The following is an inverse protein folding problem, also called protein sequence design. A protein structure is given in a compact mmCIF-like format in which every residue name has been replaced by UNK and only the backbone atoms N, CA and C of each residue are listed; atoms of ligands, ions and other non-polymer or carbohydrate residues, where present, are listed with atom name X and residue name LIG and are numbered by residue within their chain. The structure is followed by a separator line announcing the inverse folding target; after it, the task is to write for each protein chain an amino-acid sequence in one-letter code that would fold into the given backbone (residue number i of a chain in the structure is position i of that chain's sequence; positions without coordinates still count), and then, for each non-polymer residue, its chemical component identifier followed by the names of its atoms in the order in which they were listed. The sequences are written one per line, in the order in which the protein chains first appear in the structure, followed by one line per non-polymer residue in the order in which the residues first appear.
data_IF_517661032678
#
_entry.id   IF_517661032678
#
_cell.length_a   1.000
_cell.length_b   1.000
_cell.length_c   1.000
_cell.angle_alpha   90.00
_cell.angle_beta   90.00
_cell.angle_gamma   90.00
#
_symmetry.space_group_name_H-M   'P 1'
#
loop_
_entity.id
_entity.type
_entity.pdbx_description
1 polymer ?
#
# COMPACT_ATOMS: atom_id res chain seq x y z
N UNK A 1 1.56 -17.02 1.11
CA UNK A 1 1.79 -15.59 0.58
C UNK A 1 1.11 -14.76 1.25
N UNK A 2 0.87 -13.75 2.17
CA UNK A 2 0.20 -12.27 2.61
C UNK A 2 0.25 -11.20 1.72
N UNK A 3 -0.75 -10.10 1.45
CA UNK A 3 -0.41 -9.22 1.11
C UNK A 3 -0.91 -8.02 1.54
N UNK A 4 -0.25 -7.50 1.43
CA UNK A 4 -0.62 -6.07 1.95
C UNK A 4 -0.59 -4.76 0.76
N UNK A 5 -1.60 -4.25 0.76
CA UNK A 5 -2.08 -2.96 -0.24
C UNK A 5 -2.08 -1.68 0.71
N UNK A 6 -1.17 -0.92 0.06
CA UNK A 6 -1.01 0.38 0.87
C UNK A 6 -1.65 1.14 -0.16
N UNK A 7 -2.79 2.11 0.29
CA UNK A 7 -3.61 2.67 -0.52
C UNK A 7 -4.59 3.83 -0.28
N UNK A 8 -5.42 5.04 -1.13
CA UNK A 8 -5.85 6.07 -0.50
C UNK A 8 -6.35 6.52 -2.18
N UNK A 9 -7.56 6.69 -2.14
CA UNK A 9 -8.34 7.86 -2.71
C UNK A 9 -7.87 9.11 -3.29
N UNK A 10 -6.84 9.73 -2.37
CA UNK A 10 -6.05 10.90 -2.64
C UNK A 10 -4.58 10.45 -2.62
N UNK A 11 -3.69 10.93 -3.29
CA UNK A 11 -2.84 11.31 -3.64
C UNK A 11 -1.68 12.17 -2.54
N UNK A 12 -0.97 11.74 -2.30
CA UNK A 12 -0.10 12.84 -1.44
C UNK A 12 0.12 12.50 0.21
N UNK A 13 -0.44 11.29 0.59
CA UNK A 13 -0.81 11.10 1.45
C UNK A 13 0.83 10.27 2.60
N UNK A 14 1.39 9.88 1.54
CA UNK A 14 2.54 9.33 2.18
C UNK A 14 2.13 7.62 1.81
N UNK A 15 2.06 7.60 0.56
CA UNK A 15 1.42 5.98 0.29
C UNK A 15 3.29 4.78 -0.01
N UNK A 16 3.94 6.02 -0.61
CA UNK A 16 5.26 5.15 -0.77
C UNK A 16 5.95 5.00 0.51
N UNK A 17 6.43 5.76 0.99
CA UNK A 17 6.93 6.19 2.29
C UNK A 17 6.36 4.51 3.52
N UNK A 18 4.80 4.52 3.47
CA UNK A 18 4.34 3.65 4.39
C UNK A 18 4.75 2.30 3.52
N UNK A 19 4.30 1.97 2.08
CA UNK A 19 4.96 0.53 1.42
C UNK A 19 6.58 0.52 1.58
N UNK A 20 7.31 1.17 1.73
CA UNK A 20 8.78 1.08 1.80
C UNK A 20 8.95 1.24 3.05
N UNK A 21 8.79 1.36 4.18
CA UNK A 21 8.49 1.43 5.81
C UNK A 21 8.50 -0.41 5.64
N UNK A 22 6.99 -0.67 5.57
CA UNK A 22 7.08 -2.28 5.48
C UNK A 22 7.49 -2.91 5.00
N UNK A 23 7.69 -2.97 4.06
CA UNK A 23 8.46 -3.72 3.48
C UNK A 23 9.70 -3.84 3.98
N UNK A 24 10.47 -3.02 3.93
CA UNK A 24 11.96 -2.77 4.72
C UNK A 24 11.75 -3.21 6.46
N UNK A 25 10.92 -3.15 7.18
CA UNK A 25 10.75 -4.01 8.49
C UNK A 25 10.04 -5.11 8.43
N UNK A 26 9.71 -5.58 7.52
CA UNK A 26 9.35 -7.19 6.79
C UNK A 26 10.51 -8.14 6.79
N UNK A 27 11.29 -7.44 5.97
CA UNK A 27 12.79 -7.75 5.49
C UNK A 27 13.80 -7.92 6.66
N UNK A 28 13.89 -6.90 7.19
CA UNK A 28 14.57 -7.41 8.82
C UNK A 28 14.25 -7.77 9.56
N UNK A 29 12.68 -8.49 9.54
CA UNK A 29 12.57 -9.61 10.72
C UNK A 29 12.23 -10.77 9.96
N UNK A 30 13.40 -11.32 8.78
CA UNK A 30 13.95 -12.14 8.01
C UNK A 30 12.56 -12.86 6.61
N UNK A 31 11.48 -11.96 7.00
CA UNK A 31 10.68 -12.69 6.05
C UNK A 31 11.32 -12.00 4.31
N UNK A 32 10.44 -13.17 3.82
CA UNK A 32 10.50 -12.75 2.52
C UNK A 32 9.96 -11.98 1.36
N UNK A 33 10.36 -10.89 0.92
CA UNK A 33 9.42 -9.96 0.89
C UNK A 33 9.68 -9.16 -0.35
N UNK A 34 8.71 -9.01 -1.32
CA UNK A 34 8.48 -8.34 -2.39
C UNK A 34 8.03 -6.73 -2.38
N UNK A 35 8.26 -6.01 -2.85
CA UNK A 35 7.40 -4.64 -3.11
C UNK A 35 6.98 -4.22 -4.48
N UNK A 36 5.73 -4.48 -4.75
CA UNK A 36 5.23 -3.97 -6.34
C UNK A 36 4.78 -2.62 -6.50
N UNK A 37 5.42 -2.27 -7.27
CA UNK A 37 5.10 -0.82 -7.64
C UNK A 37 4.33 -0.39 -8.53
N UNK A 38 2.96 0.10 -8.19
CA UNK A 38 1.84 0.09 -9.27
C UNK A 38 1.72 1.14 -9.52
N UNK A 39 2.87 2.43 -9.22
CA UNK A 39 2.14 3.72 -9.23
C UNK A 39 3.17 3.96 -10.49
N UNK A 40 2.54 4.66 -11.35
CA UNK A 40 3.40 4.93 -12.48
C UNK A 40 4.70 6.30 -12.08
N UNK A 41 4.47 6.80 -10.81
CA UNK A 41 5.53 7.67 -10.86
C UNK A 41 7.02 7.00 -10.06
N UNK A 42 6.57 5.49 -10.25
CA UNK A 42 7.68 4.75 -10.01
C UNK A 42 8.73 4.96 -8.64
N UNK A 43 8.03 5.68 -7.56
CA UNK A 43 9.09 5.85 -6.37
C UNK A 43 9.42 5.00 -5.62
N UNK A 44 8.70 3.89 -5.54
CA UNK A 44 9.24 2.81 -4.91
C UNK A 44 10.04 1.77 -5.69
N UNK A 45 9.84 1.90 -6.86
CA UNK A 45 11.36 0.85 -7.62
C UNK A 45 12.43 1.58 -7.12
N UNK A 46 12.62 3.32 -7.34
CA UNK A 46 13.93 4.05 -7.65
C UNK A 46 14.41 4.35 -5.82
N UNK A 47 13.23 3.72 -5.01
CA UNK A 47 13.51 3.58 -3.38
C UNK A 47 14.20 2.25 -3.21
N UNK A 48 14.19 1.30 -4.16
CA UNK A 48 14.58 -0.34 -4.20
C UNK A 48 15.57 -0.06 -4.83
N UNK A 49 15.92 0.88 -5.43
CA UNK A 49 17.37 1.07 -6.46
C UNK A 49 18.23 1.26 -5.67
N UNK A 50 18.16 2.14 -5.18
CA UNK A 50 18.72 3.12 -4.04
C UNK A 50 19.42 2.50 -2.66
N UNK A 51 18.58 1.31 -2.28
CA UNK A 51 19.00 0.64 -1.14
C UNK A 51 20.50 0.31 -0.93
N UNK A 52 20.84 0.17 0.27
CA UNK A 52 22.23 -0.74 0.35
C UNK A 52 22.33 -1.93 -0.08
N UNK A 53 23.57 -2.53 -0.40
CA UNK A 53 23.32 -4.11 -1.24
C UNK A 53 23.99 -4.83 0.50
N UNK A 54 24.00 -4.09 1.43
CA UNK A 54 23.65 -4.50 3.27
C UNK A 54 22.64 -4.73 3.92
N UNK A 55 21.60 -3.85 3.52
CA UNK A 55 20.23 -4.03 3.56
C UNK A 55 19.48 -5.30 3.58
N UNK A 56 18.77 -5.61 4.81
CA UNK A 56 17.72 -6.84 4.51
C UNK A 56 16.62 -6.58 2.63
N UNK A 57 16.91 -7.51 2.20
CA UNK A 57 16.57 -7.86 0.55
C UNK A 57 15.28 -7.72 0.65
N UNK A 58 14.60 -6.84 -0.11
CA UNK A 58 13.44 -6.34 -0.58
C UNK A 58 13.72 -6.57 -2.31
N UNK A 59 12.45 -7.81 -2.71
CA UNK A 59 12.28 -7.96 -4.20
C UNK A 59 11.72 -6.93 -4.75
N UNK A 60 12.07 -6.12 -5.85
CA UNK A 60 11.31 -5.23 -6.49
C UNK A 60 10.67 -6.46 -7.60
N UNK A 61 9.13 -5.30 -8.09
CA UNK A 61 8.26 -5.82 -8.82
C UNK A 61 7.48 -4.59 -9.78
N UNK A 62 7.78 -4.54 -10.81
CA UNK A 62 7.55 -3.42 -11.64
C UNK A 62 5.47 -3.46 -12.30
N UNK A 63 4.89 -3.35 -11.26
CA UNK A 63 3.24 -3.35 -11.76
C UNK A 63 2.71 -1.91 -12.39
N UNK A 64 3.90 -1.19 -12.96
CA UNK A 64 3.35 -0.08 -13.46
C UNK A 64 2.36 0.19 -14.97
N UNK A 65 2.68 -0.96 -15.48
CA UNK A 65 2.12 -1.16 -16.61
C UNK A 65 1.63 -2.61 -16.97
N UNK A 66 0.77 -2.49 -17.40
CA UNK A 66 -0.10 -4.23 -18.38
C UNK A 66 -1.24 -4.15 -17.25
N UNK A 67 -1.61 -5.20 -16.88
CA UNK A 67 -2.26 -5.72 -15.80
C UNK A 67 -2.08 -4.70 -14.35
N UNK A 68 -3.98 -4.90 -13.95
CA UNK A 68 -3.66 -4.04 -12.75
C UNK A 68 -2.80 -4.79 -11.40
N UNK A 69 -3.05 -5.91 -11.40
CA UNK A 69 -2.24 -7.15 -10.85
C UNK A 69 -1.18 -7.65 -11.59
N UNK A 70 0.41 -7.63 -11.03
CA UNK A 70 1.11 -8.41 -12.23
C UNK A 70 1.30 -9.52 -11.82
N UNK A 71 2.36 -10.02 -11.83
CA UNK A 71 3.21 -11.51 -11.29
C UNK A 71 3.61 -11.13 -10.03
N UNK A 72 3.89 -12.34 -9.17
CA UNK A 72 4.30 -12.51 -8.47
C UNK A 72 5.25 -13.67 -7.61
N UNK A 73 6.50 -13.41 -7.50
CA UNK A 73 7.25 -14.97 -6.97
C UNK A 73 6.33 -16.19 -6.28
N UNK A 74 6.31 -17.41 -6.38
CA UNK A 74 5.74 -18.13 -5.87
C UNK A 74 6.17 -17.93 -3.73
N UNK A 75 7.23 -17.85 -3.70
CA UNK A 75 7.94 -17.90 -2.29
C UNK A 75 8.10 -16.74 -1.80
N UNK A 76 7.08 -16.36 -1.59
CA UNK A 76 7.01 -14.65 -1.01
C UNK A 76 6.29 -15.28 0.53
N UNK A 77 7.29 -14.39 1.57
CA UNK A 77 6.39 -14.44 3.00
C UNK A 77 5.11 -13.52 3.12
N UNK A 78 5.40 -12.29 2.54
CA UNK A 78 4.93 -11.08 2.20
C UNK A 78 4.89 -9.96 0.72
N UNK A 79 3.93 -9.81 0.65
CA UNK A 79 3.77 -8.88 -0.82
C UNK A 79 3.40 -7.43 -0.32
N UNK A 80 3.79 -6.37 -0.60
CA UNK A 80 3.58 -5.39 -0.04
C UNK A 80 3.53 -4.61 -1.48
N UNK A 81 2.03 -3.43 -1.68
CA UNK A 81 1.54 -3.17 -3.06
C UNK A 81 1.65 -1.64 -2.66
N UNK A 82 2.30 -0.80 -3.54
CA UNK A 82 2.16 0.32 -3.15
C UNK A 82 1.45 1.03 -4.65
N UNK A 83 -0.04 1.30 -4.60
CA UNK A 83 -1.15 1.50 -5.31
C UNK A 83 -0.82 2.89 -5.48
N UNK A 84 -1.40 3.62 -7.00
CA UNK A 84 -1.63 3.96 -8.00
C UNK A 84 -1.93 5.37 -7.00
N UNK A 85 -1.30 6.70 -7.21
CA UNK A 85 -1.49 7.69 -6.52
C UNK A 85 -2.99 8.25 -6.35
N UNK A 86 -4.46 8.05 -7.11
CA UNK A 86 -5.16 7.88 -6.79
C UNK A 86 -5.95 6.80 -7.74
N UNK A 87 -6.04 5.70 -6.54
CA UNK A 87 -7.33 4.30 -6.91
C UNK A 87 -8.60 4.71 -6.72
N UNK A 88 -8.43 4.00 -7.95
CA UNK A 88 -10.39 3.67 -8.40
C UNK A 88 -10.96 2.98 -9.36
N UNK A 89 -11.82 2.47 -9.24
CA UNK A 89 -12.94 1.72 -10.33
C UNK A 89 -12.27 0.43 -10.34
N UNK A 90 -12.18 -0.30 -11.67
CA UNK A 90 -11.46 -1.62 -11.51
C UNK A 90 -10.66 -1.70 -10.95
N UNK A 91 -9.27 -1.15 -11.55
CA UNK A 91 -7.85 -1.17 -10.38
C UNK A 91 -8.18 -1.38 -9.07
N UNK A 92 -9.01 -0.77 -8.25
CA UNK A 92 -9.37 -0.81 -7.27
C UNK A 92 -9.58 -1.96 -6.27
N UNK A 93 -10.67 -2.22 -7.38
CA UNK A 93 -11.34 -3.78 -6.97
C UNK A 93 -10.03 -4.95 -7.17
N UNK A 94 -9.65 -5.01 -8.58
CA UNK A 94 -8.59 -5.79 -8.58
C UNK A 94 -6.95 -5.88 -7.86
N UNK A 95 -7.22 -4.89 -7.34
CA UNK A 95 -5.76 -4.88 -5.82
C UNK A 95 -6.06 -5.21 -4.87
N UNK A 96 -7.53 -4.99 -4.28
CA UNK A 96 -8.09 -5.47 -3.46
C UNK A 96 -8.30 -7.16 -3.40
N UNK A 97 -9.17 -7.67 -4.61
CA UNK A 97 -9.24 -8.78 -4.52
C UNK A 97 -7.79 -9.42 -4.24
N UNK A 98 -6.73 -8.91 -4.58
CA UNK A 98 -5.60 -10.02 -3.97
C UNK A 98 -4.58 -9.61 -2.48
N UNK A 99 -5.65 -8.51 -1.78
CA UNK A 99 -4.78 -8.41 -0.36
C UNK A 99 -5.44 -9.03 0.59
N UNK A 100 -5.37 -9.12 1.70
CA UNK A 100 -5.25 -9.73 2.91
C UNK A 100 -5.02 -8.60 4.07
N UNK A 101 -4.88 -7.42 3.94
CA UNK A 101 -4.67 -6.41 4.48
C UNK A 101 -4.71 -4.74 3.18
N UNK A 102 -5.69 -3.49 3.73
CA UNK A 102 -5.63 -2.70 3.17
C UNK A 102 -5.00 -1.61 4.44
N UNK A 103 -3.72 -1.13 3.76
CA UNK A 103 -3.55 0.14 4.62
C UNK A 103 -3.58 1.43 4.12
N UNK A 104 -4.44 2.10 4.50
CA UNK A 104 -4.85 3.81 4.11
C UNK A 104 -4.12 4.57 5.19
N UNK A 105 -3.29 5.38 4.32
CA UNK A 105 -2.42 6.16 4.97
C UNK A 105 -3.27 7.74 5.12
N UNK A 106 -3.50 8.43 5.95
CA UNK A 106 -4.02 9.41 6.28
C UNK A 106 -3.51 10.93 6.90
N UNK A 107 -3.25 11.75 6.10
CA UNK A 107 -3.14 13.32 6.37
C UNK A 107 -3.10 14.22 7.78
N UNK A 108 -3.32 14.57 8.81
CA UNK A 108 -4.23 15.41 9.53
C UNK A 108 -4.83 16.83 8.87
N UNK A 109 -5.39 16.33 8.09
CA UNK A 109 -6.36 17.38 7.47
C UNK A 109 -7.87 16.99 6.94
N UNK A 110 -8.89 17.99 7.39
CA UNK A 110 -10.03 17.79 7.22
C UNK A 110 -10.63 17.30 5.63
N UNK A 111 -9.66 17.94 4.53
CA UNK A 111 -9.67 17.02 3.07
C UNK A 111 -9.52 15.87 2.67
N UNK A 112 -8.23 15.41 3.49
CA UNK A 112 -8.24 14.17 3.82
C UNK A 112 -8.83 13.31 4.57
N UNK A 113 -9.05 13.64 5.78
CA UNK A 113 -10.19 13.26 6.16
C UNK A 113 -11.62 12.64 5.51
N UNK A 114 -12.09 13.07 4.71
CA UNK A 114 -13.31 13.52 4.36
C UNK A 114 -12.94 12.48 2.45
N UNK A 115 -12.08 12.45 2.47
CA UNK A 115 -11.62 11.50 1.01
C UNK A 115 -11.21 10.28 1.39
N UNK A 116 -10.99 10.47 2.44
CA UNK A 116 -10.80 9.03 2.60
C UNK A 116 -11.84 8.18 3.38
N UNK A 117 -12.39 8.92 4.59
CA UNK A 117 -13.78 8.42 4.74
C UNK A 117 -14.42 7.60 3.39
N UNK A 118 -14.73 8.56 2.44
CA UNK A 118 -15.46 7.94 0.65
C UNK A 118 -14.55 7.25 0.62
N UNK A 119 -13.27 7.03 0.38
CA UNK A 119 -12.63 5.60 0.01
C UNK A 119 -12.82 4.39 0.79
N UNK A 120 -12.82 4.74 2.14
CA UNK A 120 -13.42 3.26 3.19
C UNK A 120 -14.98 2.95 2.76
N UNK A 121 -15.78 3.89 2.58
CA UNK A 121 -17.29 3.27 2.39
C UNK A 121 -17.16 2.87 1.08
N UNK A 122 -16.31 2.87 0.01
CA UNK A 122 -16.08 2.25 -1.16
C UNK A 122 -15.59 0.92 -1.28
N UNK A 123 -14.47 0.71 -0.25
CA UNK A 123 -13.68 -0.10 0.31
C UNK A 123 -15.45 -1.28 0.58
N UNK A 124 -15.53 -1.18 1.86
CA UNK A 124 -16.62 -1.60 2.05
C UNK A 124 -17.49 -2.40 1.16
N UNK A 125 -17.71 -1.47 0.02
CA UNK A 125 -18.59 -2.01 -1.01
C UNK A 125 -18.16 -3.42 -1.49
N UNK A 126 -16.91 -3.69 -1.61
CA UNK A 126 -16.20 -4.60 -2.11
C UNK A 126 -16.24 -5.89 -1.22
N UNK A 127 -16.86 -6.83 -1.56
CA UNK A 127 -16.98 -8.41 -1.68
C UNK A 127 -16.21 -8.91 -0.46
N UNK A 128 -14.68 -8.70 -1.15
CA UNK A 128 -13.66 -9.24 0.04
C UNK A 128 -13.54 -8.65 1.07
N UNK A 129 -13.80 -7.59 1.29
CA UNK A 129 -13.97 -6.59 2.41
C UNK A 129 -14.98 -6.67 3.64
N UNK A 130 -15.96 -6.74 2.69
CA UNK A 130 -17.33 -6.83 2.85
C UNK A 130 -17.68 -8.46 3.88
N UNK A 131 -16.84 -9.61 3.02
CA UNK A 131 -17.09 -10.50 3.79
C UNK A 131 -15.48 -10.89 4.99
N UNK A 132 -14.88 -10.20 5.09
CA UNK A 132 -14.10 -9.74 6.44
C UNK A 132 -12.77 -10.40 6.02
N UNK A 133 -12.78 -11.32 4.79
CA UNK A 133 -11.61 -12.10 3.65
C UNK A 133 -10.48 -10.73 3.90
N UNK A 134 -10.59 -9.15 3.92
CA UNK A 134 -9.40 -8.55 4.02
C UNK A 134 -9.90 -7.25 4.88
N UNK A 135 -9.05 -7.46 6.10
CA UNK A 135 -8.82 -6.15 6.80
C UNK A 135 -8.52 -4.62 6.26
N UNK A 136 -9.30 -3.69 6.79
CA UNK A 136 -9.05 -2.56 6.21
C UNK A 136 -8.29 -1.27 7.88
N UNK A 137 -7.14 -1.15 7.74
CA UNK A 137 -6.32 0.01 8.78
C UNK A 137 -6.28 0.97 8.10
N UNK A 138 -6.03 2.18 8.83
CA UNK A 138 -6.04 3.47 8.90
C UNK A 138 -5.37 3.66 9.66
N UNK A 139 -4.05 4.43 8.75
CA UNK A 139 -2.71 5.16 9.62
C UNK A 139 -2.26 6.42 9.48
N UNK A 140 -2.91 7.21 10.50
CA UNK A 140 -1.93 9.05 10.77
C UNK A 140 -0.68 8.96 10.18
N UNK A 141 -0.51 9.54 9.15
CA UNK A 141 0.70 9.37 8.63
C UNK A 141 1.07 11.10 9.15
N UNK A 142 1.93 11.51 9.12
CA UNK A 142 2.67 13.62 9.27
C UNK A 142 1.93 13.68 10.57
N UNK A 143 1.24 12.58 11.55
CA UNK A 143 1.03 13.83 12.76
C UNK A 143 2.04 13.89 13.74
N UNK A 144 1.78 15.41 14.25
CA UNK A 144 2.33 15.24 15.49
C UNK A 144 1.97 15.02 16.41
N UNK A 145 2.75 14.81 17.56
CA UNK A 145 2.17 14.46 19.06
C UNK A 145 1.72 15.58 19.74
N UNK A 146 0.44 15.47 20.48
CA UNK A 146 -0.07 16.58 20.89
C UNK A 146 -1.04 17.80 20.10
N UNK A 147 -1.03 17.64 18.89
CA UNK A 147 -2.00 18.32 17.98
C UNK A 147 -2.94 17.38 18.10
N UNK A 148 -4.42 18.28 18.12
CA UNK A 148 -5.57 17.71 17.85
C UNK A 148 -5.52 17.94 16.19
N UNK A 149 -6.37 16.83 15.92
CA UNK A 149 -7.33 16.49 14.34
C UNK A 149 -7.64 18.03 14.52
N UNK A 150 -7.56 19.16 13.51
CA UNK A 150 -8.57 19.82 13.35
C UNK A 150 -9.04 20.03 11.88
#
# INVERSE_FOLDING_TARGET
MRAILVANAKGGVGKTTVAVTLAAALARQGHRVALADADRQGSSLRWLDARPPEAAPVRPLDWRRGKAVGDAPKKLDWLVIDAPGAIKGDKAEALVAESDRIVAPLTPSVFDLAATEAFLDRLEEIRRVRKGKASVHVVANRARKGRALN
#
